data_IF_159469759157
#
_entry.id   IF_159469759157
#
_cell.length_a   1.000
_cell.length_b   1.000
_cell.length_c   1.000
_cell.angle_alpha   90.00
_cell.angle_beta   90.00
_cell.angle_gamma   90.00
#
_symmetry.space_group_name_H-M   'P 1'
#
loop_
_entity.id
_entity.type
_entity.pdbx_description
1 polymer ?
#
# COMPACT_ATOMS: atom_id res chain seq x y z
N UNK A 1 -14.10 16.55 2.40
CA UNK A 1 -12.99 17.48 1.99
C UNK A 1 -12.46 15.73 0.84
N UNK A 2 -13.11 15.99 -0.15
CA UNK A 2 -12.53 15.27 -1.51
C UNK A 2 -11.03 15.74 -1.96
N UNK A 3 -9.94 15.62 -1.41
CA UNK A 3 -8.90 16.37 -1.65
C UNK A 3 -8.04 15.28 -2.79
N UNK A 4 -7.75 15.31 -4.03
CA UNK A 4 -6.83 14.12 -4.80
C UNK A 4 -6.16 13.86 -4.33
N UNK A 5 -5.49 12.85 -3.99
CA UNK A 5 -4.48 12.26 -3.48
C UNK A 5 -3.18 13.12 -4.43
N UNK A 6 -2.27 13.46 -3.61
CA UNK A 6 -1.05 13.64 -3.97
C UNK A 6 0.05 13.11 -3.97
N UNK A 7 0.75 12.03 -4.56
CA UNK A 7 1.98 11.48 -4.45
C UNK A 7 3.36 12.30 -4.44
N UNK A 8 4.46 11.85 -3.51
CA UNK A 8 5.94 12.18 -3.56
C UNK A 8 6.01 11.85 -4.82
N UNK A 9 7.19 12.50 -5.38
CA UNK A 9 8.02 12.27 -6.33
C UNK A 9 9.21 11.31 -6.07
N UNK A 10 9.20 10.21 -5.52
CA UNK A 10 10.18 9.06 -5.23
C UNK A 10 10.71 8.14 -6.19
N UNK A 11 9.67 7.45 -6.91
CA UNK A 11 9.87 6.82 -8.20
C UNK A 11 9.08 7.36 -9.69
N UNK A 12 10.05 7.02 -10.29
CA UNK A 12 9.20 7.03 -11.49
C UNK A 12 8.51 6.14 -11.84
N UNK A 13 7.38 6.23 -12.98
CA UNK A 13 6.19 5.59 -13.41
C UNK A 13 6.93 4.05 -13.57
N UNK A 14 7.38 4.05 -14.56
CA UNK A 14 8.05 3.07 -14.69
C UNK A 14 9.23 2.15 -13.73
N UNK A 15 9.46 2.85 -12.94
CA UNK A 15 9.97 1.88 -11.55
C UNK A 15 8.74 1.09 -11.09
N UNK A 16 8.11 2.03 -10.65
CA UNK A 16 6.72 2.04 -10.12
C UNK A 16 5.55 0.92 -10.63
N UNK A 17 6.24 0.41 -12.04
CA UNK A 17 6.07 -0.51 -13.05
C UNK A 17 6.21 -1.85 -12.81
N UNK A 18 8.18 -1.75 -12.76
CA UNK A 18 8.51 -2.69 -12.61
C UNK A 18 8.91 -3.24 -11.19
N UNK A 19 8.26 -2.45 -10.47
CA UNK A 19 8.16 -3.10 -8.48
C UNK A 19 7.03 -4.07 -8.58
N UNK A 20 5.89 -3.14 -9.44
CA UNK A 20 4.81 -3.81 -9.65
C UNK A 20 4.63 -5.54 -10.22
N UNK A 21 5.54 -5.64 -10.94
CA UNK A 21 6.02 -7.09 -12.00
C UNK A 21 7.08 -7.86 -10.71
N UNK A 22 8.04 -7.15 -10.37
CA UNK A 22 8.85 -8.19 -9.23
C UNK A 22 8.54 -8.63 -8.04
N UNK A 23 7.61 -8.05 -7.68
CA UNK A 23 7.52 -8.56 -5.81
C UNK A 23 6.23 -9.59 -6.41
N UNK A 24 6.61 -10.96 -5.78
CA UNK A 24 5.71 -11.51 -5.59
C UNK A 24 4.77 -11.42 -4.44
N UNK A 25 3.76 -11.92 -4.40
CA UNK A 25 2.81 -11.60 -3.06
C UNK A 25 1.23 -10.86 -3.80
N UNK A 26 0.23 -10.99 -3.51
CA UNK A 26 -0.75 -10.23 -3.96
C UNK A 26 -1.18 -8.55 -3.12
N UNK A 27 -0.63 -8.81 -2.09
CA UNK A 27 -0.36 -7.76 -1.16
C UNK A 27 0.70 -6.61 -1.81
N UNK A 28 1.06 -6.98 -2.01
CA UNK A 28 2.58 -6.12 -2.33
C UNK A 28 2.29 -5.64 -3.93
N UNK A 29 1.81 -6.42 -4.56
CA UNK A 29 1.04 -5.83 -5.76
C UNK A 29 -0.21 -4.74 -5.84
N UNK A 30 -0.83 -5.27 -4.62
CA UNK A 30 -1.90 -3.93 -4.42
C UNK A 30 -1.51 -2.80 -3.98
N UNK A 31 -0.59 -2.79 -2.79
CA UNK A 31 0.01 -1.49 -2.53
C UNK A 31 0.38 -0.84 -3.47
N UNK A 32 1.85 -1.36 -4.71
CA UNK A 32 2.31 -0.95 -5.67
C UNK A 32 1.08 -0.62 -6.81
N UNK A 33 0.22 -1.23 -6.82
CA UNK A 33 -1.41 -0.44 -8.08
C UNK A 33 -2.00 0.73 -7.12
N UNK A 34 -1.95 0.92 -5.50
CA UNK A 34 -2.12 2.25 -5.49
C UNK A 34 -1.62 3.29 -5.74
N UNK A 35 -0.16 3.60 -5.77
CA UNK A 35 1.23 4.28 -5.97
C UNK A 35 0.85 4.32 -7.66
N UNK A 36 0.63 3.62 -8.47
CA UNK A 36 0.27 3.46 -9.55
C UNK A 36 -0.39 4.03 -10.04
N UNK A 37 -1.92 4.11 -9.35
CA UNK A 37 -3.13 4.62 -9.76
C UNK A 37 -3.06 6.10 -9.19
N UNK A 38 -2.77 6.48 -8.18
CA UNK A 38 -2.23 7.84 -7.27
C UNK A 38 -1.59 8.33 -8.17
N UNK A 39 -0.32 8.09 -9.78
CA UNK A 39 0.44 9.04 -9.99
C UNK A 39 -0.23 9.10 -11.38
N UNK A 40 -0.47 7.66 -11.47
CA UNK A 40 -1.69 7.78 -13.36
C UNK A 40 -2.67 8.76 -13.53
N UNK A 41 -3.03 8.98 -12.91
CA UNK A 41 -5.35 9.03 -12.77
C UNK A 41 -4.79 9.34 -11.42
N UNK A 42 -4.94 10.83 -10.53
CA UNK A 42 -4.79 11.13 -9.20
C UNK A 42 -6.49 11.39 -9.06
N UNK A 43 -6.85 10.49 -8.33
CA UNK A 43 -8.21 10.16 -7.70
C UNK A 43 -8.36 10.74 -6.21
N UNK A 44 -9.63 10.44 -5.61
CA UNK A 44 -9.58 10.79 -4.37
C UNK A 44 -9.69 8.45 -3.96
N UNK A 45 -9.31 8.94 -2.63
CA UNK A 45 -8.86 7.57 -2.19
C UNK A 45 -10.43 6.49 -2.20
N UNK A 46 -11.14 6.95 -2.16
CA UNK A 46 -12.16 6.30 -2.50
C UNK A 46 -12.68 5.21 -3.54
N UNK A 47 -12.37 5.83 -4.68
CA UNK A 47 -12.55 5.80 -5.88
C UNK A 47 -11.35 4.46 -6.25
N UNK A 48 -10.21 5.14 -6.12
CA UNK A 48 -8.79 3.96 -6.28
C UNK A 48 -9.41 2.90 -4.98
N UNK A 49 -10.03 2.92 -3.94
CA UNK A 49 -9.94 1.93 -3.26
C UNK A 49 -10.95 0.63 -3.84
N UNK A 50 -12.18 1.36 -4.59
CA UNK A 50 -13.26 0.46 -5.40
C UNK A 50 -12.40 -0.17 -6.96
N UNK A 51 -11.31 0.29 -6.73
CA UNK A 51 -10.70 -0.20 -8.67
C UNK A 51 -9.08 -1.41 -7.55
N UNK A 52 -8.70 -1.51 -6.75
CA UNK A 52 -7.72 -2.07 -6.11
C UNK A 52 -8.76 -3.18 -5.30
N UNK A 53 -9.29 -2.79 -4.66
CA UNK A 53 -10.13 -3.93 -3.70
C UNK A 53 -9.59 -3.90 -2.36
N UNK A 54 -9.30 -2.47 -2.17
CA UNK A 54 -8.69 -1.92 -0.69
C UNK A 54 -10.06 -1.14 -0.16
N UNK A 55 -9.83 -1.34 0.94
CA UNK A 55 -10.88 0.05 2.12
C UNK A 55 -10.15 1.47 1.68
N UNK A 56 -10.58 2.44 1.73
CA UNK A 56 -10.13 4.08 1.70
C UNK A 56 -9.17 4.46 2.78
N UNK A 57 -9.61 3.69 3.78
CA UNK A 57 -7.81 3.95 4.93
C UNK A 57 -6.76 2.62 4.82
N UNK A 58 -7.15 2.22 4.23
CA UNK A 58 -5.74 1.25 3.24
C UNK A 58 -5.11 1.81 2.47
N UNK A 59 -5.92 2.68 1.59
CA UNK A 59 -5.14 3.63 0.16
C UNK A 59 -4.81 4.91 1.08
N UNK A 60 -5.40 5.46 1.92
CA UNK A 60 -4.95 6.65 2.80
C UNK A 60 -3.26 6.21 3.58
N UNK A 61 -3.34 5.31 4.01
CA UNK A 61 -2.09 5.09 4.66
C UNK A 61 -1.24 4.57 3.75
N UNK A 62 -1.48 3.59 2.64
CA UNK A 62 -0.45 3.47 1.85
C UNK A 62 0.29 4.56 0.99
N UNK A 63 -0.53 5.66 1.16
CA UNK A 63 -0.35 6.89 0.34
C UNK A 63 0.75 7.56 1.59
N UNK A 64 0.11 7.79 2.40
CA UNK A 64 1.02 8.35 3.39
C UNK A 64 2.30 7.95 3.77
N UNK A 65 2.21 6.71 3.85
CA UNK A 65 3.85 6.03 4.24
C UNK A 65 4.62 6.34 2.98
N UNK A 66 4.22 5.81 1.76
CA UNK A 66 4.94 5.75 0.78
C UNK A 66 5.23 7.16 0.46
N UNK A 67 4.92 8.04 1.12
CA UNK A 67 5.02 10.31 1.05
C UNK A 67 6.17 10.08 1.72
N UNK A 68 5.86 9.75 3.18
CA UNK A 68 7.03 10.04 3.92
C UNK A 68 7.95 9.07 4.29
N UNK A 69 8.05 7.95 3.46
CA UNK A 69 9.32 6.58 3.56
C UNK A 69 9.67 6.51 2.53
N UNK A 70 8.85 6.85 1.48
CA UNK A 70 9.11 6.24 -0.01
C UNK A 70 9.61 4.74 0.12
N UNK A 71 9.68 4.19 -1.36
CA UNK A 71 9.17 2.65 -1.77
C UNK A 71 9.77 2.05 -1.03
N UNK A 72 10.60 2.02 0.05
CA UNK A 72 11.34 0.78 1.45
C UNK A 72 9.69 0.37 2.24
N UNK A 73 9.04 1.69 3.07
CA UNK A 73 8.17 1.61 3.95
C UNK A 73 7.17 0.76 3.04
N UNK A 74 6.77 0.03 1.56
CA UNK A 74 5.82 -0.88 1.46
C UNK A 74 6.21 -2.13 1.60
N UNK A 75 7.34 -2.49 1.17
CA UNK A 75 8.23 -3.44 1.43
C UNK A 75 8.48 -3.99 2.85
N UNK A 76 8.52 -3.09 3.83
CA UNK A 76 8.87 -3.44 5.38
C UNK A 76 7.36 -3.34 5.84
N UNK A 77 6.44 -2.81 5.43
CA UNK A 77 4.95 -3.17 5.91
C UNK A 77 4.29 -4.88 5.81
N UNK A 78 5.49 -5.50 4.88
CA UNK A 78 4.90 -6.64 4.64
C UNK A 78 5.60 -8.07 5.49
N UNK A 79 6.39 -7.46 6.31
CA UNK A 79 6.86 -8.27 6.88
C UNK A 79 5.87 -8.58 8.77
N UNK A 80 5.63 -7.19 9.01
CA UNK A 80 4.50 -6.75 9.81
C UNK A 80 3.82 -7.20 10.07
N UNK A 81 3.18 -7.06 8.56
CA UNK A 81 1.33 -7.61 8.73
C UNK A 81 1.18 -9.07 8.80
N UNK A 82 2.36 -9.48 8.48
CA UNK A 82 2.41 -11.09 8.01
C UNK A 82 2.69 -11.66 9.80
N UNK A 83 3.35 -10.86 10.57
CA UNK A 83 3.32 -11.22 12.07
C UNK A 83 2.09 -11.01 12.88
N UNK A 84 1.03 -10.00 12.56
CA UNK A 84 -0.08 -9.20 13.72
C UNK A 84 -1.09 -10.51 12.74
N UNK A 85 -0.98 -10.84 11.74
CA UNK A 85 -2.71 -12.00 11.41
C UNK A 85 -2.26 -13.09 11.63
N UNK A 86 -0.72 -13.88 12.26
CA UNK A 86 -0.52 -15.39 12.51
C UNK A 86 -0.10 -15.61 13.85
N UNK A 87 0.57 -14.72 14.68
CA UNK A 87 0.55 -14.46 16.14
C UNK A 87 -0.28 -14.45 16.43
N UNK A 88 -1.27 -15.59 17.73
CA UNK A 88 -1.45 -15.53 18.34
C UNK A 88 -1.46 -14.54 19.87
N UNK A 89 -1.82 -13.83 20.28
CA UNK A 89 -1.98 -12.55 21.60
C UNK A 89 -0.75 -13.61 22.64
N UNK A 90 -0.18 -13.35 23.34
CA UNK A 90 0.87 -13.88 24.39
C UNK A 90 0.24 -14.18 25.52
N UNK A 91 -0.46 -15.18 25.20
CA UNK A 91 -1.47 -16.10 26.69
C UNK A 91 -2.38 -16.85 25.88
N UNK A 92 -2.95 -17.22 24.48
CA UNK A 92 -3.59 -18.06 23.97
C UNK A 92 -3.68 -19.45 24.17
N UNK A 93 -2.19 -20.14 24.59
CA UNK A 93 -2.47 -21.75 24.22
C UNK A 93 -2.58 -21.90 25.57
N UNK A 94 -2.98 -21.32 26.91
CA UNK A 94 -2.90 -22.13 28.09
C UNK A 94 -4.26 -22.34 28.77
N UNK A 95 -4.79 -23.35 27.95
CA UNK A 95 -5.94 -23.19 28.19
C UNK A 95 -6.29 -25.35 27.97
#
# INVERSE_FOLDING_TARGET
>A
MTGTTRIADHLSVDEVKMKMQMKSGFMNMQKWLVIYNAIIDPRPASEIAMHTGLTEASVRRIIQEYNRLGPEALEEAEKKMCMTWFDPPPGALSM
#
